data_IF_651297670218
#
_entry.id   IF_651297670218
#
_cell.length_a   1.000
_cell.length_b   1.000
_cell.length_c   1.000
_cell.angle_alpha   90.00
_cell.angle_beta   90.00
_cell.angle_gamma   90.00
#
_symmetry.space_group_name_H-M   'P 1'
#
loop_
_entity.id
_entity.type
_entity.pdbx_description
1 polymer ?
#
# COMPACT_ATOMS: atom_id res chain seq x y z
N UNK A 1 -5.92 -6.53 -9.28
CA UNK A 1 -6.42 -5.08 -9.79
C UNK A 1 -5.18 -4.48 -9.74
N UNK A 2 -4.47 -4.01 -8.58
CA UNK A 2 -3.07 -2.96 -8.54
C UNK A 2 -2.01 -3.84 -9.53
N UNK A 3 -2.13 -4.70 -9.36
CA UNK A 3 -0.81 -5.44 -10.41
C UNK A 3 -0.85 -4.78 -11.49
N UNK A 4 -2.09 -4.66 -12.31
CA UNK A 4 -2.39 -5.45 -13.58
C UNK A 4 -2.51 -3.64 -13.89
N UNK A 5 -2.89 -2.20 -12.96
CA UNK A 5 -2.68 -0.91 -13.06
C UNK A 5 -1.12 -0.43 -13.02
N UNK A 6 -0.41 -1.25 -12.09
CA UNK A 6 1.44 -0.90 -12.70
C UNK A 6 1.92 -1.66 -13.61
N UNK A 7 1.45 -2.33 -14.30
CA UNK A 7 1.43 -2.89 -15.72
C UNK A 7 1.26 -1.87 -16.66
N UNK A 8 0.50 -1.53 -16.22
CA UNK A 8 -0.21 -0.71 -17.55
C UNK A 8 0.44 0.94 -17.44
N UNK A 9 1.18 1.55 -16.03
CA UNK A 9 1.68 2.25 -15.83
C UNK A 9 2.98 2.35 -16.13
N UNK A 10 3.69 1.18 -16.01
CA UNK A 10 4.69 0.99 -16.72
C UNK A 10 4.98 1.19 -18.30
N UNK A 11 4.08 0.50 -18.71
CA UNK A 11 4.12 0.65 -20.58
C UNK A 11 3.60 2.01 -20.54
N UNK A 12 2.70 2.42 -20.18
CA UNK A 12 2.57 3.66 -20.89
C UNK A 12 3.41 4.95 -20.53
N UNK A 13 3.97 5.09 -19.12
CA UNK A 13 5.10 5.48 -19.28
C UNK A 13 7.00 5.13 -18.93
N UNK A 14 7.02 4.62 -20.58
CA UNK A 14 8.76 3.80 -20.43
C UNK A 14 9.38 4.82 -20.88
N UNK A 15 9.69 6.58 -21.13
CA UNK A 15 10.44 7.39 -21.60
C UNK A 15 10.81 8.03 -19.99
N UNK A 16 11.94 8.31 -19.72
CA UNK A 16 13.05 8.78 -19.11
C UNK A 16 12.58 9.56 -18.01
N UNK A 17 11.23 10.12 -18.33
CA UNK A 17 10.95 10.84 -17.76
C UNK A 17 9.97 10.90 -16.46
N UNK A 18 9.21 9.28 -16.82
CA UNK A 18 8.61 8.83 -16.08
C UNK A 18 8.68 8.61 -14.84
N UNK A 19 9.79 8.25 -14.44
CA UNK A 19 10.26 8.31 -12.59
C UNK A 19 9.77 9.44 -11.74
N UNK A 20 9.46 10.73 -12.16
CA UNK A 20 8.73 11.96 -12.11
C UNK A 20 7.36 12.17 -11.48
N UNK A 21 6.56 11.08 -12.53
CA UNK A 21 5.10 10.94 -12.53
C UNK A 21 4.79 9.81 -11.78
N UNK A 22 5.23 8.91 -11.20
CA UNK A 22 5.08 7.53 -10.09
C UNK A 22 4.73 8.39 -8.94
N UNK A 23 5.50 9.07 -8.70
CA UNK A 23 5.23 10.14 -7.57
C UNK A 23 3.87 10.77 -7.11
N UNK A 24 3.51 11.35 -8.50
CA UNK A 24 2.26 11.87 -8.59
C UNK A 24 0.87 11.01 -8.52
N UNK A 25 1.20 9.60 -8.93
CA UNK A 25 0.43 8.78 -9.19
C UNK A 25 0.09 8.17 -8.09
N UNK A 26 1.12 7.89 -7.25
CA UNK A 26 0.94 7.37 -5.99
C UNK A 26 0.48 8.14 -4.47
N UNK A 27 0.79 9.57 -5.27
CA UNK A 27 -0.23 10.70 -4.21
C UNK A 27 -1.95 10.43 -4.28
N UNK A 28 -1.84 10.60 -5.99
CA UNK A 28 -3.51 9.88 -5.86
C UNK A 28 -4.15 8.93 -5.18
N UNK A 29 -3.45 7.87 -4.65
CA UNK A 29 -3.69 6.86 -3.98
C UNK A 29 -3.86 7.24 -2.87
N UNK A 30 -3.33 8.06 -1.90
CA UNK A 30 -3.10 8.99 -0.46
C UNK A 30 -4.03 9.88 -0.34
N UNK A 31 -4.54 10.41 -1.65
CA UNK A 31 -5.43 11.06 -1.77
C UNK A 31 -6.81 10.29 -2.17
N UNK A 32 -6.98 9.60 -2.54
CA UNK A 32 -8.18 8.49 -2.08
C UNK A 32 -8.42 7.84 -0.96
N UNK A 33 -6.95 7.58 0.07
CA UNK A 33 -7.33 7.26 1.51
C UNK A 33 -7.55 8.15 2.14
N UNK A 34 -7.57 9.82 1.88
CA UNK A 34 -7.76 10.91 2.56
C UNK A 34 -9.42 10.41 2.96
N UNK A 35 -10.02 10.82 1.73
CA UNK A 35 -11.20 11.23 1.45
C UNK A 35 -11.84 9.78 1.71
N UNK A 36 -11.53 8.02 1.68
CA UNK A 36 -12.49 7.26 1.76
C UNK A 36 -12.28 7.01 3.39
N UNK A 37 -11.32 7.58 4.48
CA UNK A 37 -11.41 7.30 5.51
C UNK A 37 -12.12 8.49 5.65
N UNK A 38 -12.08 9.13 5.42
CA UNK A 38 -13.49 10.42 6.43
C UNK A 38 -14.76 9.61 5.52
N UNK A 39 -15.11 9.25 4.41
CA UNK A 39 -16.75 8.40 4.47
C UNK A 39 -16.71 7.48 5.62
N UNK A 40 -15.69 6.79 5.44
CA UNK A 40 -15.45 5.63 6.81
C UNK A 40 -15.79 5.78 7.93
N UNK A 41 -15.49 7.04 8.69
CA UNK A 41 -15.70 7.26 9.78
C UNK A 41 -17.03 8.23 10.01
N UNK A 42 -17.69 9.37 8.84
CA UNK A 42 -18.93 10.10 8.86
C UNK A 42 -19.94 8.68 9.10
N UNK A 43 -19.95 7.22 8.46
CA UNK A 43 -20.77 6.14 7.78
C UNK A 43 -20.65 5.82 9.62
N UNK A 44 -19.63 5.39 10.08
CA UNK A 44 -19.55 4.73 11.83
C UNK A 44 -20.05 5.46 12.96
N UNK A 45 -20.00 6.89 12.51
CA UNK A 45 -20.74 8.16 13.12
C UNK A 45 -22.28 7.65 13.57
N UNK A 46 -22.69 7.65 12.72
CA UNK A 46 -23.90 7.65 12.03
C UNK A 46 -24.49 6.17 11.84
N UNK A 47 -23.64 5.21 12.26
CA UNK A 47 -24.19 3.50 12.46
C UNK A 47 -25.24 3.06 12.62
N UNK A 48 -25.95 3.63 13.72
CA UNK A 48 -27.69 3.42 14.15
C UNK A 48 -28.15 3.74 13.18
N UNK A 49 -28.30 4.60 12.05
CA UNK A 49 -29.11 4.91 10.63
C UNK A 49 -28.51 4.48 9.53
N UNK A 50 -27.52 3.65 9.40
CA UNK A 50 -26.70 3.81 7.78
C UNK A 50 -26.77 1.66 8.01
N UNK A 51 -25.99 0.96 8.95
CA UNK A 51 -25.98 0.27 8.66
C UNK A 51 -24.71 -0.88 8.33
N UNK A 52 -24.39 -1.66 8.17
CA UNK A 52 -23.48 -2.35 7.64
C UNK A 52 -23.15 -1.95 5.86
N UNK A 53 -24.37 -2.03 5.61
CA UNK A 53 -25.10 -1.48 3.91
C UNK A 53 -24.30 -0.43 3.07
N UNK A 54 -24.54 0.60 4.42
CA UNK A 54 -23.89 1.73 3.80
C UNK A 54 -22.51 1.63 3.50
N UNK A 55 -21.86 0.90 4.39
CA UNK A 55 -20.39 0.66 4.02
C UNK A 55 -19.98 -0.27 2.39
N UNK A 56 -20.88 -1.32 2.40
CA UNK A 56 -20.57 -2.15 1.13
C UNK A 56 -21.24 -1.28 0.36
N UNK A 57 -22.73 -0.59 0.16
CA UNK A 57 -23.03 0.17 -1.14
C UNK A 57 -22.03 1.80 -1.53
N UNK A 58 -21.48 2.35 -0.51
CA UNK A 58 -20.00 3.41 -0.92
C UNK A 58 -19.06 2.71 -1.59
N UNK A 59 -18.45 1.29 -1.02
CA UNK A 59 -17.42 0.80 -1.56
C UNK A 59 -17.79 0.01 -2.82
N UNK A 60 -19.16 0.08 -3.15
CA UNK A 60 -19.50 -0.79 -4.46
C UNK A 60 -19.20 0.56 -5.28
N UNK A 61 -19.80 1.61 -4.76
CA UNK A 61 -20.15 2.73 -5.41
C UNK A 61 -18.76 3.52 -6.40
N UNK A 62 -17.73 3.05 -5.26
CA UNK A 62 -16.18 3.55 -5.40
C UNK A 62 -15.49 2.78 -6.65
N UNK A 63 -15.65 1.58 -6.59
CA UNK A 63 -15.23 0.40 -7.33
C UNK A 63 -15.62 0.62 -8.78
N UNK A 64 -16.99 0.80 -8.81
CA UNK A 64 -17.55 1.47 -10.03
C UNK A 64 -17.58 2.15 -10.75
N UNK A 65 -16.88 3.79 -10.31
CA UNK A 65 -16.15 4.65 -10.90
C UNK A 65 -14.80 4.30 -10.92
N UNK A 66 -14.14 3.85 -10.40
CA UNK A 66 -13.03 3.04 -10.57
C UNK A 66 -12.83 2.58 -11.76
N UNK A 67 -14.02 1.48 -12.21
CA UNK A 67 -14.26 0.58 -13.40
C UNK A 67 -14.24 1.53 -14.83
N UNK A 68 -15.07 2.37 -14.60
CA UNK A 68 -15.39 3.38 -15.44
C UNK A 68 -14.20 3.98 -15.90
N UNK A 69 -13.67 4.19 -14.96
CA UNK A 69 -12.18 5.34 -15.28
C UNK A 69 -11.35 4.36 -16.09
N UNK A 70 -11.03 3.14 -15.51
CA UNK A 70 -10.26 2.13 -15.93
C UNK A 70 -10.52 1.92 -17.83
N UNK A 71 -11.73 1.72 -17.72
CA UNK A 71 -12.35 1.81 -19.60
C UNK A 71 -12.15 2.91 -20.18
N UNK A 72 -12.42 4.22 -19.61
CA UNK A 72 -11.84 5.11 -20.19
C UNK A 72 -10.49 5.45 -20.60
N UNK A 73 -9.56 5.42 -19.72
CA UNK A 73 -7.95 5.35 -19.77
C UNK A 73 -7.49 4.33 -20.98
N UNK A 74 -8.57 3.06 -20.65
CA UNK A 74 -7.85 2.11 -21.99
C UNK A 74 -8.49 2.78 -23.21
N UNK A 75 -9.75 3.31 -23.22
CA UNK A 75 -9.95 4.02 -24.40
C UNK A 75 -9.47 4.86 -24.96
N UNK A 76 -8.57 5.86 -24.24
CA UNK A 76 -7.80 7.18 -24.21
C UNK A 76 -6.65 6.86 -24.82
N UNK A 77 -5.61 5.95 -24.27
CA UNK A 77 -4.40 5.57 -24.29
C UNK A 77 -4.52 4.72 -26.45
N UNK A 78 -3.80 5.33 -26.63
CA UNK A 78 -3.26 4.46 -28.13
C UNK A 78 -2.85 3.63 -28.03
N UNK A 79 -3.51 2.39 -28.59
CA UNK A 79 -3.37 0.66 -28.72
C UNK A 79 -1.94 0.23 -29.09
N UNK A 80 -1.27 1.44 -29.78
CA UNK A 80 0.07 0.77 -29.75
C UNK A 80 1.00 0.57 -28.65
N UNK A 81 0.59 1.47 -27.96
CA UNK A 81 1.83 1.07 -26.59
C UNK A 81 1.39 -0.05 -25.57
N UNK A 82 -0.28 -0.70 -26.08
CA UNK A 82 -1.04 -1.63 -24.89
C UNK A 82 -0.79 -3.36 -25.61
N UNK A 83 -0.41 -2.85 -27.13
CA UNK A 83 -0.48 -4.25 -27.56
C UNK A 83 0.63 -5.21 -27.86
N UNK A 84 1.77 -4.82 -26.96
CA UNK A 84 3.08 -5.70 -26.30
C UNK A 84 2.28 -6.37 -25.56
N UNK A 85 1.84 -7.78 -25.95
CA UNK A 85 1.44 -8.86 -25.13
C UNK A 85 2.74 -8.76 -24.04
N UNK A 86 2.88 -9.06 -22.55
CA UNK A 86 3.91 -9.49 -21.79
C UNK A 86 3.66 -10.79 -22.13
N UNK A 87 4.87 -11.07 -23.14
CA UNK A 87 5.00 -12.32 -23.50
C UNK A 87 6.20 -13.01 -22.34
N UNK A 88 5.79 -14.81 -22.35
CA UNK A 88 6.30 -15.98 -21.45
C UNK A 88 5.21 -16.62 -20.79
N UNK A 89 5.69 -18.01 -20.38
CA UNK A 89 4.99 -18.98 -20.16
C UNK A 89 5.09 -18.59 -18.82
N UNK A 90 4.13 -18.99 -18.38
CA UNK A 90 3.54 -18.80 -16.62
C UNK A 90 4.63 -19.77 -15.71
N UNK A 91 5.28 -20.59 -16.58
CA UNK A 91 6.67 -21.12 -15.55
C UNK A 91 7.65 -20.45 -16.04
N UNK A 92 8.25 -19.19 -16.34
CA UNK A 92 9.13 -18.64 -16.72
C UNK A 92 9.29 -17.77 -15.73
N UNK A 93 8.35 -17.34 -14.55
CA UNK A 93 8.69 -16.73 -13.67
C UNK A 93 9.38 -18.13 -12.48
N UNK A 94 8.96 -18.81 -12.58
CA UNK A 94 9.58 -19.64 -11.72
C UNK A 94 10.76 -20.27 -11.86
N UNK A 95 10.96 -20.44 -13.32
CA UNK A 95 12.56 -20.57 -13.56
C UNK A 95 13.44 -19.59 -13.61
N UNK A 96 12.60 -18.20 -13.83
CA UNK A 96 13.54 -17.07 -13.42
C UNK A 96 13.93 -16.43 -11.75
N UNK A 97 13.33 -16.93 -11.00
CA UNK A 97 13.15 -16.63 -9.75
C UNK A 97 14.67 -18.16 -8.91
N UNK A 98 14.77 -19.30 -9.33
CA UNK A 98 15.36 -20.28 -9.44
C UNK A 98 16.81 -20.08 -10.14
N UNK A 99 16.75 -19.59 -11.43
CA UNK A 99 18.10 -19.59 -12.06
C UNK A 99 18.49 -18.12 -11.66
N UNK A 100 18.36 -16.92 -11.51
CA UNK A 100 18.39 -15.38 -10.97
C UNK A 100 18.82 -15.23 -9.77
N UNK A 101 19.66 -15.07 -9.04
CA UNK A 101 19.97 -14.59 -7.63
C UNK A 101 19.36 -13.18 -7.46
N UNK A 102 19.30 -12.15 -8.33
CA UNK A 102 19.00 -10.95 -7.65
C UNK A 102 17.35 -11.27 -7.16
N UNK A 103 16.70 -11.87 -8.58
CA UNK A 103 15.36 -11.68 -8.68
C UNK A 103 14.70 -13.03 -7.29
N UNK A 104 15.94 -14.02 -6.98
CA UNK A 104 15.38 -15.12 -5.88
C UNK A 104 15.20 -13.97 -4.67
N UNK A 105 16.67 -13.39 -4.32
CA UNK A 105 16.85 -12.50 -3.37
C UNK A 105 15.68 -11.57 -2.78
N UNK A 106 15.03 -10.93 -4.08
CA UNK A 106 13.96 -9.88 -4.03
C UNK A 106 12.60 -10.89 -3.69
N UNK A 107 12.19 -11.68 -4.36
CA UNK A 107 11.09 -12.88 -4.25
C UNK A 107 11.21 -13.07 -2.50
N UNK A 108 12.49 -13.83 -1.99
CA UNK A 108 12.27 -13.67 -0.70
C UNK A 108 12.21 -12.72 0.11
N UNK A 109 12.20 -11.85 -0.09
CA UNK A 109 12.55 -9.87 0.26
C UNK A 109 10.70 -10.16 0.80
N UNK A 110 10.44 -9.96 -0.51
CA UNK A 110 8.68 -9.66 -0.30
C UNK A 110 8.06 -10.49 0.31
N UNK A 111 8.11 -12.46 0.19
CA UNK A 111 8.05 -13.04 0.66
C UNK A 111 7.79 -12.76 2.16
N UNK A 112 9.13 -13.15 2.97
CA UNK A 112 9.56 -12.38 4.11
C UNK A 112 8.53 -11.09 4.54
N UNK A 113 8.58 -10.05 3.99
CA UNK A 113 8.25 -8.60 4.63
C UNK A 113 6.51 -9.09 4.29
N UNK A 114 5.70 -10.12 3.75
CA UNK A 114 4.50 -10.36 3.42
C UNK A 114 4.06 -11.14 4.69
N UNK A 115 5.05 -12.04 4.79
CA UNK A 115 4.85 -12.77 6.28
C UNK A 115 5.05 -11.98 7.26
N UNK A 116 5.79 -10.95 7.47
CA UNK A 116 5.53 -9.93 9.12
C UNK A 116 4.75 -9.31 8.93
N UNK A 117 4.21 -8.61 7.86
CA UNK A 117 2.79 -7.60 7.88
C UNK A 117 1.26 -8.31 8.17
N UNK A 118 1.29 -10.01 7.61
CA UNK A 118 0.60 -10.79 8.12
C UNK A 118 0.35 -10.67 9.35
N UNK A 119 1.42 -11.26 10.17
CA UNK A 119 1.94 -11.79 11.29
C UNK A 119 1.46 -10.40 12.61
N UNK A 120 1.89 -9.18 12.04
CA UNK A 120 1.52 -7.94 12.62
C UNK A 120 0.00 -7.81 12.53
N UNK A 121 -0.30 -8.08 11.51
CA UNK A 121 -2.04 -8.04 11.50
C UNK A 121 -2.87 -8.52 12.76
N UNK A 122 -1.98 -9.74 12.37
CA UNK A 122 -3.51 -11.13 13.60
C UNK A 122 -2.99 -10.69 15.01
N UNK A 123 -1.29 -10.24 15.05
CA UNK A 123 -1.37 -9.96 16.60
C UNK A 123 -1.71 -8.51 16.67
N UNK A 124 -1.99 -7.73 16.44
CA UNK A 124 -3.22 -6.58 17.01
C UNK A 124 -4.50 -7.15 16.79
N UNK A 125 -5.17 -7.63 16.16
CA UNK A 125 -6.81 -8.16 16.17
C UNK A 125 -6.87 -8.37 17.96
N UNK A 126 -6.36 -9.91 18.59
CA UNK A 126 -6.55 -9.42 19.94
C UNK A 126 -6.36 -8.40 20.86
N UNK A 127 -5.55 -7.61 20.94
CA UNK A 127 -5.37 -6.49 21.17
C UNK A 127 -6.35 -5.20 21.18
N UNK A 128 -6.64 -5.07 19.88
CA UNK A 128 -8.08 -4.32 19.57
C UNK A 128 -9.13 -4.65 20.05
N UNK A 129 -9.42 -6.09 20.01
CA UNK A 129 -10.54 -6.81 20.18
C UNK A 129 -11.05 -6.65 22.07
N UNK A 130 -9.85 -6.44 22.99
CA UNK A 130 -9.56 -6.29 24.50
C UNK A 130 -10.16 -5.11 24.68
N UNK A 131 -10.24 -4.24 23.52
CA UNK A 131 -10.12 -2.68 24.38
C UNK A 131 -11.22 -2.26 23.34
N UNK A 132 -11.80 -2.88 22.09
CA UNK A 132 -12.77 -2.09 21.09
C UNK A 132 -14.11 -3.12 21.33
N UNK A 133 -15.38 -3.41 21.94
CA UNK A 133 -16.03 -4.44 21.81
C UNK A 133 -16.75 -4.92 20.37
N UNK A 134 -17.07 -3.57 20.01
CA UNK A 134 -18.41 -3.56 18.62
C UNK A 134 -17.33 -3.39 17.75
N UNK A 135 -17.96 -4.25 16.53
CA UNK A 135 -17.51 -3.74 14.97
C UNK A 135 -17.61 -2.82 14.56
N UNK A 136 -18.68 -1.80 14.98
CA UNK A 136 -18.30 -0.17 14.80
C UNK A 136 -17.19 0.54 15.43
N UNK A 137 -16.42 0.41 16.24
CA UNK A 137 -15.96 0.95 17.02
C UNK A 137 -14.74 0.80 16.93
N UNK A 138 -14.19 -0.65 16.24
CA UNK A 138 -13.13 -1.08 15.03
C UNK A 138 -13.36 -0.30 14.25
N UNK A 139 -14.28 -0.44 13.25
CA UNK A 139 -14.03 0.23 11.60
C UNK A 139 -13.99 1.92 12.04
N UNK A 140 -14.25 2.70 13.32
CA UNK A 140 -13.81 4.30 13.80
C UNK A 140 -12.26 4.24 13.57
N UNK A 141 -12.06 3.09 14.69
CA UNK A 141 -10.58 2.98 14.72
C UNK A 141 -9.73 3.05 13.60
N UNK A 142 -9.99 2.17 12.76
CA UNK A 142 -9.35 2.05 11.64
C UNK A 142 -9.21 2.88 10.51
N UNK A 143 -10.69 3.89 10.52
CA UNK A 143 -11.09 4.82 9.85
C UNK A 143 -10.02 6.51 10.21
N UNK A 144 -10.07 6.59 11.33
CA UNK A 144 -9.30 7.22 12.46
C UNK A 144 -7.81 6.93 11.79
N UNK A 145 -7.00 5.47 12.24
CA UNK A 145 -5.90 5.94 11.83
C UNK A 145 -5.61 6.08 10.59
N UNK A 146 -6.52 5.73 9.32
CA UNK A 146 -6.11 5.95 7.47
C UNK A 146 -6.40 7.85 7.57
N UNK A 147 -7.10 8.66 8.84
CA UNK A 147 -7.16 9.99 8.29
C UNK A 147 -5.85 10.59 9.10
N UNK A 148 -5.35 9.47 9.74
CA UNK A 148 -3.47 10.16 10.23
C UNK A 148 -2.22 9.79 9.19
N UNK A 149 -2.41 8.37 8.61
CA UNK A 149 -1.84 8.06 7.69
C UNK A 149 -1.83 8.22 6.29
N UNK A 150 -2.85 8.66 5.89
CA UNK A 150 -3.04 9.20 4.20
C UNK A 150 -2.47 10.67 4.28
N UNK A 151 -2.63 11.64 5.05
CA UNK A 151 -1.74 12.98 4.96
C UNK A 151 -0.39 12.60 5.18
N UNK A 152 0.51 11.92 5.92
CA UNK A 152 1.49 11.63 6.33
C UNK A 152 2.12 11.02 5.48
N UNK A 153 1.42 10.10 5.00
CA UNK A 153 2.08 10.08 4.02
C UNK A 153 2.29 10.31 2.33
N UNK A 154 1.01 11.27 1.99
CA UNK A 154 0.86 12.41 0.88
C UNK A 154 2.01 13.29 0.69
N UNK A 155 2.18 13.58 2.04
CA UNK A 155 3.31 14.84 2.45
C UNK A 155 4.66 13.93 2.15
N UNK A 156 5.12 13.20 2.90
CA UNK A 156 5.83 11.89 2.77
C UNK A 156 6.30 11.93 1.48
N UNK A 157 5.41 11.35 0.33
CA UNK A 157 5.76 11.31 -0.87
C UNK A 157 6.21 12.29 -1.47
N UNK A 158 5.35 13.60 -1.56
CA UNK A 158 5.93 14.63 -1.73
C UNK A 158 7.10 15.48 -2.02
N UNK A 159 7.80 15.25 -0.38
CA UNK A 159 8.58 16.06 0.30
C UNK A 159 9.62 15.21 0.33
N UNK A 160 9.54 14.19 0.56
CA UNK A 160 10.97 13.57 1.56
C UNK A 160 11.40 11.72 0.68
N UNK A 161 10.20 11.59 -0.21
CA UNK A 161 10.43 9.92 -0.39
C UNK A 161 12.14 10.06 -1.62
N UNK A 162 11.83 11.38 -2.44
CA UNK A 162 13.14 11.54 -3.04
C UNK A 162 14.30 12.14 -2.38
N UNK A 163 14.46 13.02 -1.47
CA UNK A 163 15.25 13.20 -0.69
C UNK A 163 15.79 12.05 -0.10
N UNK A 164 14.77 11.11 0.97
CA UNK A 164 15.08 10.02 1.27
C UNK A 164 15.68 8.63 0.72
N UNK A 165 15.82 8.19 -0.53
CA UNK A 165 15.96 7.52 -1.49
C UNK A 165 17.38 7.87 -1.66
N UNK A 166 17.43 9.33 -2.13
CA UNK A 166 18.71 10.10 -2.86
C UNK A 166 19.88 10.24 -1.43
N UNK A 167 19.30 10.07 -0.35
CA UNK A 167 20.66 10.35 0.27
C UNK A 167 20.89 9.39 1.17
N UNK A 168 20.22 8.24 1.48
CA UNK A 168 20.45 7.04 2.27
C UNK A 168 20.08 5.98 1.22
N UNK A 169 20.03 5.59 0.23
CA UNK A 169 19.80 4.63 -1.00
C UNK A 169 19.12 3.90 -0.64
N UNK A 170 18.57 3.20 -1.78
CA UNK A 170 17.81 1.84 -1.98
C UNK A 170 17.43 1.04 -0.61
N UNK A 171 19.10 0.31 -0.78
CA UNK A 171 19.18 -0.67 0.17
C UNK A 171 19.13 -0.42 2.03
N UNK A 172 19.50 0.98 2.23
CA UNK A 172 19.04 1.75 3.53
C UNK A 172 17.47 1.44 4.02
N UNK A 173 16.73 1.74 3.29
CA UNK A 173 15.63 1.85 3.34
C UNK A 173 14.61 0.74 3.31
N UNK A 174 14.97 -0.51 2.50
CA UNK A 174 14.80 -1.84 2.71
C UNK A 174 15.12 -2.30 3.83
N UNK A 175 16.13 -1.85 4.34
CA UNK A 175 16.51 -2.99 5.39
C UNK A 175 16.44 -1.79 6.93
N UNK A 176 15.89 -0.78 6.84
CA UNK A 176 15.81 -0.07 7.81
C UNK A 176 14.23 -0.43 8.23
N UNK A 177 13.37 -0.95 7.49
CA UNK A 177 11.62 -1.12 7.19
C UNK A 177 11.47 -2.66 8.51
N UNK A 178 12.55 -3.44 7.61
CA UNK A 178 12.73 -4.46 8.99
C UNK A 178 12.78 -4.43 9.68
N UNK A 179 13.96 -3.34 10.26
CA UNK A 179 14.38 -3.07 11.81
C UNK A 179 12.98 -2.65 12.66
N UNK A 180 12.32 -1.83 11.76
CA UNK A 180 10.83 -1.39 11.98
C UNK A 180 9.51 -2.40 12.95
N UNK A 181 9.69 -3.16 11.88
CA UNK A 181 9.14 -4.59 11.83
C UNK A 181 9.53 -5.25 13.60
N UNK A 182 10.74 -5.50 13.86
CA UNK A 182 11.55 -5.78 15.13
C UNK A 182 10.94 -5.35 15.90
N UNK A 183 11.12 -3.65 16.33
CA UNK A 183 10.57 -3.12 17.69
C UNK A 183 9.11 -3.32 17.02
N UNK A 184 8.26 -3.29 16.44
CA UNK A 184 7.05 -3.06 16.65
C UNK A 184 6.54 -4.71 17.21
N UNK A 185 7.38 -5.58 16.60
CA UNK A 185 6.97 -6.86 17.88
C UNK A 185 7.19 -6.88 18.88
N UNK A 186 8.33 -6.02 19.56
CA UNK A 186 8.59 -6.37 20.84
C UNK A 186 8.11 -4.83 21.41
N UNK A 187 7.42 -4.10 21.13
CA UNK A 187 6.45 -3.45 21.08
C UNK A 187 4.93 -4.00 22.13
N UNK A 188 4.51 -4.49 20.84
CA UNK A 188 3.35 -5.92 21.01
C UNK A 188 3.69 -6.94 22.18
N UNK A 189 4.58 -7.45 21.94
CA UNK A 189 5.20 -8.30 23.45
C UNK A 189 5.54 -7.46 24.97
N UNK A 190 5.85 -6.53 25.09
CA UNK A 190 5.81 -6.34 26.30
C UNK A 190 5.02 -5.21 26.67
N UNK A 191 4.48 -4.27 25.65
CA UNK A 191 3.48 -3.47 26.05
C UNK A 191 2.16 -3.31 25.12
N UNK A 192 1.16 -4.59 25.32
CA UNK A 192 -0.25 -4.98 24.11
C UNK A 192 -1.05 -3.75 24.41
N UNK A 193 -0.75 -2.30 24.27
CA UNK A 193 -1.47 -1.76 24.27
C UNK A 193 -2.56 -1.12 22.98
N UNK A 194 -3.92 -0.35 22.93
CA UNK A 194 -3.99 0.00 21.94
C UNK A 194 -3.37 1.50 21.51
N UNK A 195 -2.80 2.31 21.96
CA UNK A 195 -1.73 3.31 21.65
C UNK A 195 -0.45 2.30 20.72
N UNK A 196 -0.09 1.48 21.33
CA UNK A 196 0.99 0.57 20.70
C UNK A 196 0.45 0.04 19.23
N UNK A 197 -0.59 -0.29 19.28
CA UNK A 197 -1.33 -0.71 17.95
C UNK A 197 -1.51 0.81 16.95
N UNK A 198 -1.81 1.79 17.23
CA UNK A 198 -2.26 2.52 16.15
C UNK A 198 -0.97 3.29 16.26
N UNK A 199 0.17 3.46 17.16
CA UNK A 199 1.61 3.85 16.81
C UNK A 199 2.02 2.49 15.84
N UNK A 200 2.20 1.50 15.61
CA UNK A 200 2.26 0.52 14.75
C UNK A 200 1.63 0.66 13.52
N UNK A 201 0.44 0.40 13.45
CA UNK A 201 -0.44 0.92 12.16
C UNK A 201 0.18 2.10 11.77
N UNK A 202 0.39 3.72 11.82
CA UNK A 202 0.66 4.54 11.40
C UNK A 202 2.10 4.23 11.02
N UNK A 203 2.81 3.90 11.91
CA UNK A 203 4.60 3.96 11.26
C UNK A 203 4.56 3.03 10.01
N UNK A 204 4.20 2.13 10.31
CA UNK A 204 4.25 1.09 9.25
C UNK A 204 3.74 1.25 7.91
N UNK A 205 2.58 1.73 8.22
CA UNK A 205 1.77 2.29 6.87
C UNK A 205 2.49 3.60 6.27
N UNK A 206 2.81 4.41 6.66
CA UNK A 206 3.61 5.58 6.44
C UNK A 206 4.83 5.26 5.96
N UNK A 207 5.40 4.19 6.27
CA UNK A 207 7.26 3.82 5.94
C UNK A 207 6.73 2.92 4.62
N UNK A 208 5.47 2.22 4.65
CA UNK A 208 5.73 1.23 3.73
C UNK A 208 5.10 2.26 2.57
N UNK A 209 4.20 3.00 2.50
CA UNK A 209 3.60 3.60 1.31
C UNK A 209 4.60 4.86 0.85
N UNK A 210 5.52 5.55 1.92
CA UNK A 210 6.00 6.20 1.22
C UNK A 210 7.47 6.17 1.24
N UNK A 211 8.27 5.04 1.37
CA UNK A 211 9.32 4.60 1.49
C UNK A 211 9.69 3.50 0.72
N UNK A 212 9.04 2.35 1.35
CA UNK A 212 9.35 0.79 1.09
C UNK A 212 8.95 0.78 -0.29
N UNK A 213 7.49 0.63 -0.59
CA UNK A 213 7.21 0.37 -2.16
C UNK A 213 7.79 0.66 -3.42
N UNK A 214 7.92 2.31 -2.82
CA UNK A 214 8.28 3.27 -4.41
C UNK A 214 10.17 2.70 -4.12
N UNK A 215 10.50 2.51 -3.48
CA UNK A 215 12.17 1.40 -2.94
C UNK A 215 12.15 0.08 -3.78
N UNK A 216 10.95 -0.49 -3.87
CA UNK A 216 11.09 -1.82 -4.27
C UNK A 216 10.69 -1.43 -5.66
N UNK A 217 9.40 -0.86 -6.35
CA UNK A 217 9.04 -0.59 -7.56
C UNK A 217 10.61 -0.24 -8.77
N UNK A 218 11.13 1.13 -7.93
CA UNK A 218 12.62 0.51 -8.78
C UNK A 218 13.40 -0.20 -8.74
N UNK A 219 13.58 -1.26 -7.61
CA UNK A 219 14.58 -2.13 -8.14
C UNK A 219 13.75 -3.16 -9.07
N UNK A 220 12.44 -3.17 -9.08
CA UNK A 220 11.91 -4.11 -10.15
C UNK A 220 11.75 -3.45 -11.48
N UNK A 221 11.68 -2.26 -11.68
CA UNK A 221 12.20 -1.50 -12.53
C UNK A 221 13.96 -1.62 -13.74
N UNK A 222 14.63 -2.11 -13.21
CA UNK A 222 15.75 -2.36 -13.41
C UNK A 222 16.56 -3.77 -13.40
N UNK A 223 15.59 -4.70 -13.50
CA UNK A 223 15.46 -5.78 -13.27
C UNK A 223 14.81 -6.68 -14.73
#
# INVERSE_FOLDING_TARGET
VVSIFWVLIINVFRDSNSKKSYGFIMAGGSLGGIFGSEIAVRISENFAYSGIESFVISSSVLLILSLILAIYIFHSVDSRNLSDVVGGKWMDASYNIISHKDIRTIAIYSWLLTACMTIQWISAIPIIENFLQTPTERIELFGRIEQIVSPLTLISQLFFTYMMISFLGIKFILTIYGLIFIIIFILYGFFPSLTAVIFAQVVLRVFEYAFNKPSREIVYSQM
#
